data_IF_609956820607
#
_entry.id   IF_609956820607
#
_cell.length_a   1.000
_cell.length_b   1.000
_cell.length_c   1.000
_cell.angle_alpha   90.00
_cell.angle_beta   90.00
_cell.angle_gamma   90.00
#
_symmetry.space_group_name_H-M   'P 1'
#
loop_
_entity.id
_entity.type
_entity.pdbx_description
1 polymer ?
#
# COMPACT_ATOMS: atom_id res chain seq x y z
N UNK A 1 -5.48 20.11 14.33
CA UNK A 1 -4.91 18.96 14.25
C UNK A 1 -5.01 19.11 12.67
N UNK A 2 -3.85 18.55 11.97
CA UNK A 2 -3.84 18.39 11.03
C UNK A 2 -3.84 16.91 10.00
N UNK A 3 -4.97 17.28 9.04
CA UNK A 3 -5.21 15.80 8.59
C UNK A 3 -4.61 15.21 7.66
N UNK A 4 -3.61 14.47 7.08
CA UNK A 4 -3.51 14.37 6.36
C UNK A 4 -4.26 13.42 5.07
N UNK A 5 -4.14 13.58 3.90
CA UNK A 5 -5.11 13.58 3.12
C UNK A 5 -4.13 12.70 1.99
N UNK A 6 -4.18 11.32 2.19
CA UNK A 6 -3.39 10.36 1.59
C UNK A 6 -4.76 9.97 0.13
N UNK A 7 -4.13 10.13 -0.88
CA UNK A 7 -4.76 9.90 -2.35
C UNK A 7 -4.48 8.35 -3.01
N UNK A 8 -5.41 8.04 -3.43
CA UNK A 8 -4.81 6.58 -3.92
C UNK A 8 -4.28 6.61 -4.88
N UNK A 9 -3.40 5.81 -5.24
CA UNK A 9 -3.01 5.28 -6.75
C UNK A 9 -3.63 4.68 -7.66
N UNK A 10 -3.83 3.80 -6.98
CA UNK A 10 -4.48 2.32 -8.06
C UNK A 10 -5.20 1.39 -7.27
N UNK A 11 -6.29 1.19 -7.14
CA UNK A 11 -7.34 0.50 -6.48
C UNK A 11 -7.07 -1.02 -7.15
N UNK A 12 -6.53 -1.75 -6.02
CA UNK A 12 -6.44 -3.41 -6.00
C UNK A 12 -7.40 -3.90 -4.81
N UNK A 13 -7.06 -5.45 -4.99
CA UNK A 13 -8.06 -6.42 -4.17
C UNK A 13 -7.65 -6.45 -2.78
N UNK A 14 -6.44 -6.78 -2.57
CA UNK A 14 -6.09 -6.85 -1.38
C UNK A 14 -5.08 -6.29 -0.96
N UNK A 15 -5.05 -5.36 -1.37
CA UNK A 15 -4.23 -4.08 -0.57
C UNK A 15 -4.18 -2.53 -1.27
N UNK A 16 -3.99 -2.04 -0.21
CA UNK A 16 -4.31 -0.46 -0.40
C UNK A 16 -2.92 0.25 -0.32
N UNK A 17 -3.02 0.99 -2.13
CA UNK A 17 -1.68 2.00 -2.58
C UNK A 17 -2.37 3.21 -2.49
N UNK A 18 -1.63 3.90 -1.42
CA UNK A 18 -1.52 5.67 -1.35
C UNK A 18 -0.35 6.10 -1.43
N UNK A 19 -0.96 7.47 -1.68
CA UNK A 19 0.65 8.56 -2.14
C UNK A 19 -0.09 9.63 -0.68
N UNK A 20 1.16 9.98 -0.05
CA UNK A 20 0.85 11.62 0.05
C UNK A 20 2.47 12.04 0.21
N UNK A 21 3.00 13.23 -0.32
CA UNK A 21 3.72 14.00 -0.03
C UNK A 21 5.26 13.28 0.07
N UNK A 22 5.45 12.62 -1.24
CA UNK A 22 6.80 11.83 -1.79
C UNK A 22 6.47 10.50 -1.03
N UNK A 23 5.58 10.19 -0.14
CA UNK A 23 5.50 8.74 0.79
C UNK A 23 4.58 7.71 0.22
N UNK A 24 4.87 6.84 -0.36
CA UNK A 24 3.83 5.96 -1.05
C UNK A 24 3.49 5.01 -0.01
N UNK A 25 2.22 4.25 0.28
CA UNK A 25 2.03 3.36 1.55
C UNK A 25 1.39 2.67 0.56
N UNK A 26 1.84 1.05 0.98
CA UNK A 26 1.29 -0.07 1.05
C UNK A 26 0.30 -0.87 1.99
N UNK A 27 -0.92 -0.71 2.30
CA UNK A 27 -0.92 -1.58 3.47
C UNK A 27 -1.70 -2.62 2.81
N UNK A 28 -1.30 -3.78 3.52
CA UNK A 28 -2.18 -4.81 3.01
C UNK A 28 -3.69 -5.55 3.54
N UNK A 29 -4.67 -5.51 3.03
CA UNK A 29 -5.62 -5.03 3.83
C UNK A 29 -6.66 -6.66 4.00
N UNK A 30 -6.53 -7.61 4.62
CA UNK A 30 -6.47 -8.50 4.89
C UNK A 30 -6.94 -8.92 5.88
N UNK A 31 -7.60 -7.81 6.97
CA UNK A 31 -7.51 -8.29 8.23
C UNK A 31 -7.96 -9.73 8.88
N UNK A 32 -9.77 -9.67 8.20
CA UNK A 32 -9.93 -10.97 8.51
C UNK A 32 -9.09 -12.12 8.72
N UNK A 33 -8.22 -12.02 7.89
CA UNK A 33 -6.57 -13.15 7.66
C UNK A 33 -5.64 -12.92 8.14
N UNK A 34 -5.51 -11.97 9.48
CA UNK A 34 -4.65 -11.28 9.80
C UNK A 34 -3.78 -10.97 8.64
N UNK A 35 -4.06 -10.71 7.47
CA UNK A 35 -3.08 -10.12 6.70
C UNK A 35 -2.00 -11.02 6.23
N UNK A 36 -2.58 -12.04 6.05
CA UNK A 36 -2.18 -13.61 5.01
C UNK A 36 -1.61 -13.24 3.51
N UNK A 37 -1.00 -13.45 2.92
CA UNK A 37 -0.43 -13.56 1.74
C UNK A 37 -1.35 -14.49 0.91
N UNK A 38 -1.75 -14.02 -0.24
CA UNK A 38 -2.17 -15.15 -1.47
C UNK A 38 -1.40 -14.65 -2.49
N UNK A 39 -1.81 -15.29 -3.35
CA UNK A 39 -0.95 -15.05 -4.93
C UNK A 39 -1.29 -13.58 -5.27
N UNK A 40 -2.44 -13.33 -4.87
CA UNK A 40 -3.39 -12.20 -5.74
C UNK A 40 -2.58 -10.96 -4.47
N UNK A 41 -2.04 -11.12 -3.66
CA UNK A 41 -1.83 -10.63 -2.70
C UNK A 41 0.07 -9.56 -2.90
N UNK A 42 0.50 -10.97 -3.14
CA UNK A 42 1.91 -10.75 -3.97
C UNK A 42 2.11 -10.01 -5.35
N UNK A 43 1.46 -10.36 -5.74
CA UNK A 43 1.13 -10.06 -7.19
C UNK A 43 0.92 -8.84 -7.54
N UNK A 44 0.16 -8.25 -6.56
CA UNK A 44 -0.54 -6.80 -6.35
C UNK A 44 0.56 -6.33 -5.64
N UNK A 45 1.63 -6.40 -4.70
CA UNK A 45 2.73 -5.51 -3.87
C UNK A 45 3.68 -5.35 -4.81
N UNK A 46 3.89 -6.50 -5.81
CA UNK A 46 5.11 -6.50 -6.84
C UNK A 46 4.37 -5.57 -7.83
N UNK A 47 2.89 -5.21 -8.21
CA UNK A 47 2.92 -4.18 -8.80
C UNK A 47 2.76 -2.74 -8.56
N UNK A 48 2.67 -2.71 -7.25
CA UNK A 48 2.77 -1.48 -6.38
C UNK A 48 4.52 -1.11 -6.43
N UNK A 49 5.03 -1.76 -5.98
CA UNK A 49 6.17 -1.71 -5.96
C UNK A 49 7.08 -0.81 -7.21
N UNK A 50 6.70 -1.78 -8.71
CA UNK A 50 7.21 -1.78 -9.77
C UNK A 50 7.08 0.05 -10.03
N UNK A 51 5.29 0.21 -9.71
CA UNK A 51 5.33 1.50 -9.93
C UNK A 51 5.71 2.72 -9.09
N UNK A 52 6.10 2.31 -7.64
CA UNK A 52 7.23 3.16 -6.73
C UNK A 52 8.90 3.12 -7.50
N UNK A 53 8.86 2.47 -8.31
CA UNK A 53 10.60 2.19 -9.15
C UNK A 53 10.55 3.19 -9.85
N UNK A 54 9.27 2.98 -10.67
CA UNK A 54 9.16 4.05 -11.88
C UNK A 54 8.83 5.84 -11.41
N UNK A 55 8.52 5.80 -10.58
CA UNK A 55 7.90 7.20 -9.92
C UNK A 55 8.65 7.81 -9.52
N UNK A 56 9.22 9.38 -9.67
CA UNK A 56 10.09 10.16 -9.09
C UNK A 56 9.60 10.59 -8.40
N UNK A 57 8.22 11.34 -7.88
CA UNK A 57 7.94 11.66 -7.12
C UNK A 57 8.07 10.80 -5.46
N UNK A 58 7.88 9.48 -5.84
CA UNK A 58 8.03 8.72 -4.62
C UNK A 58 9.58 8.51 -4.11
N UNK A 59 9.43 9.11 -2.85
CA UNK A 59 11.18 8.90 -1.81
C UNK A 59 11.11 7.45 -1.29
N UNK A 60 9.55 7.57 -0.68
CA UNK A 60 10.01 6.53 0.62
C UNK A 60 8.53 5.71 0.41
N UNK A 61 8.91 3.93 0.80
CA UNK A 61 7.49 3.25 0.41
C UNK A 61 7.59 2.38 2.06
N UNK A 62 6.45 2.58 2.50
CA UNK A 62 5.98 2.06 4.03
C UNK A 62 5.29 1.16 3.24
N UNK A 63 5.37 -0.30 3.92
CA UNK A 63 4.57 -1.49 3.94
C UNK A 63 4.41 -1.48 5.53
N UNK A 64 2.38 -1.96 5.30
CA UNK A 64 1.88 -1.99 6.74
C UNK A 64 0.65 -3.01 6.54
N UNK A 65 0.28 -3.15 7.61
CA UNK A 65 -1.04 -4.23 7.64
C UNK A 65 -2.03 -3.57 8.18
N UNK A 66 -3.48 -3.56 7.80
CA UNK A 66 -4.53 -3.24 7.73
C UNK A 66 -4.95 -3.91 9.58
N UNK A 67 -5.75 -3.19 10.23
CA UNK A 67 -6.56 -3.52 11.47
C UNK A 67 -5.29 -3.04 12.52
N UNK A 68 -5.84 -4.14 13.97
CA UNK A 68 -4.64 -4.33 15.00
C UNK A 68 -3.87 -5.35 14.97
N UNK A 69 -3.90 -6.51 14.14
CA UNK A 69 -3.57 -7.62 14.18
C UNK A 69 -2.90 -7.88 12.81
N UNK A 70 -1.78 -7.00 12.30
CA UNK A 70 -1.20 -7.51 11.20
C UNK A 70 -0.13 -8.82 11.07
#
# INVERSE_FOLDING_TARGET
METREWKTIKEYQDILFDFYNGIAKITINRPRYRNAFTPTTTSEISDALYYCRECRDINVVVLTGAGDKA
#
